data_IF_745679509716
#
_entry.id   IF_745679509716
#
_cell.length_a   1.000
_cell.length_b   1.000
_cell.length_c   1.000
_cell.angle_alpha   90.00
_cell.angle_beta   90.00
_cell.angle_gamma   90.00
#
_symmetry.space_group_name_H-M   'P 1'
#
loop_
_entity.id
_entity.type
_entity.pdbx_description
1 polymer ?
#
# COMPACT_ATOMS: atom_id res chain seq x y z
N UNK A 1 -8.09 4.54 -4.56
CA UNK A 1 -7.02 4.46 -3.29
C UNK A 1 -6.32 5.97 -2.47
N UNK A 2 -6.57 5.92 -1.00
CA UNK A 2 -6.11 6.48 -0.29
C UNK A 2 -4.64 6.89 0.13
N UNK A 3 -3.92 8.16 0.01
CA UNK A 3 -2.68 8.44 0.76
C UNK A 3 -2.78 8.71 1.41
N UNK A 4 -2.22 7.72 2.46
CA UNK A 4 -1.86 7.14 3.58
C UNK A 4 -0.70 7.94 4.20
N UNK A 5 -1.11 9.49 5.19
CA UNK A 5 0.64 9.78 6.39
C UNK A 5 0.68 9.03 7.06
N UNK A 6 1.82 8.34 6.65
CA UNK A 6 2.51 7.67 7.37
C UNK A 6 3.18 8.11 8.87
N UNK A 7 3.17 9.33 9.40
CA UNK A 7 3.37 9.85 10.87
C UNK A 7 1.77 9.47 11.61
N UNK A 8 0.68 9.36 10.86
CA UNK A 8 -0.34 9.29 11.45
C UNK A 8 -0.62 7.63 11.42
N UNK A 9 -0.14 6.84 10.86
CA UNK A 9 -0.30 5.39 11.37
C UNK A 9 0.46 4.44 12.08
N UNK A 10 1.76 5.92 12.72
CA UNK A 10 2.73 5.10 13.20
C UNK A 10 2.54 5.65 15.08
N UNK A 11 1.64 7.22 14.64
CA UNK A 11 1.65 7.79 16.07
C UNK A 11 -0.08 6.67 16.50
N UNK A 12 -0.66 6.31 15.99
CA UNK A 12 -1.89 5.55 15.93
C UNK A 12 -1.83 4.40 16.15
N UNK A 13 -0.98 3.67 15.63
CA UNK A 13 -0.19 2.33 16.29
C UNK A 13 0.28 2.29 17.90
N UNK A 14 1.11 2.88 18.21
CA UNK A 14 1.53 3.85 19.44
C UNK A 14 0.56 4.03 20.34
N UNK A 15 -0.60 4.68 20.30
CA UNK A 15 -2.09 5.35 20.83
C UNK A 15 -2.71 4.28 21.57
N UNK A 16 -2.86 3.21 20.35
CA UNK A 16 -4.10 2.22 20.18
C UNK A 16 -3.43 0.82 20.46
N UNK A 17 -1.97 1.08 21.22
CA UNK A 17 -1.61 -0.16 21.82
C UNK A 17 -1.55 -1.54 20.82
N UNK A 18 -1.35 -1.21 19.74
CA UNK A 18 -0.60 -2.25 18.69
C UNK A 18 -1.45 -2.30 17.58
N UNK A 19 -3.13 -2.20 17.79
CA UNK A 19 -3.92 -2.23 17.24
C UNK A 19 -4.21 -2.35 15.89
N UNK A 20 -4.25 -0.48 15.96
CA UNK A 20 -3.94 0.19 14.65
C UNK A 20 -2.78 -0.77 13.73
N UNK A 21 -1.85 -0.87 13.93
CA UNK A 21 -0.30 -1.62 13.49
C UNK A 21 -1.12 -3.20 12.19
N UNK A 22 -2.02 -3.58 13.34
CA UNK A 22 -2.48 -4.60 12.11
C UNK A 22 -3.52 -4.42 11.27
N UNK A 23 -4.14 -3.36 11.61
CA UNK A 23 -4.59 -2.45 10.60
C UNK A 23 -3.44 -2.22 9.35
N UNK A 24 -2.77 -1.38 9.48
CA UNK A 24 -2.20 -1.28 8.66
C UNK A 24 -1.13 -2.01 7.85
N UNK A 25 -0.78 -3.60 8.38
CA UNK A 25 0.05 -5.00 7.82
C UNK A 25 -0.54 -5.00 7.01
N UNK A 26 -2.67 -5.04 7.46
CA UNK A 26 -3.27 -5.56 6.53
C UNK A 26 -3.62 -4.86 4.99
N UNK A 27 -3.57 -3.72 5.33
CA UNK A 27 -4.02 -2.87 4.13
C UNK A 27 -2.86 -2.87 3.43
N UNK A 28 -1.11 -2.70 4.20
CA UNK A 28 0.12 -2.98 3.40
C UNK A 28 -0.02 -3.73 2.26
N UNK A 29 -0.31 -5.09 3.23
CA UNK A 29 -0.71 -5.84 2.20
C UNK A 29 -1.13 -6.47 0.94
N UNK A 30 -2.64 -5.71 1.10
CA UNK A 30 -3.35 -5.60 0.19
C UNK A 30 -3.43 -4.60 -0.82
N UNK A 31 -2.90 -3.56 -0.62
CA UNK A 31 -2.20 -2.69 -1.83
C UNK A 31 -0.81 -3.08 -2.46
N UNK A 32 -0.07 -3.59 -1.92
CA UNK A 32 1.10 -3.97 -2.76
C UNK A 32 0.41 -5.24 -3.74
N UNK A 33 -0.38 -6.46 -3.05
CA UNK A 33 -1.09 -7.26 -3.57
C UNK A 33 -1.94 -6.80 -5.47
N UNK A 34 -2.48 -6.20 -5.07
CA UNK A 34 -2.77 -4.54 -6.36
C UNK A 34 -2.18 -4.24 -7.62
N UNK A 35 -0.74 -4.17 -6.56
CA UNK A 35 0.06 -3.61 -7.60
C UNK A 35 1.09 -4.44 -8.68
N UNK A 36 0.98 -5.83 -8.06
CA UNK A 36 1.80 -7.04 -9.48
C UNK A 36 0.39 -7.75 -9.74
N UNK A 37 -1.05 -7.40 -9.65
CA UNK A 37 -1.90 -8.46 -10.16
C UNK A 37 -1.53 -9.74 -10.24
N UNK A 38 -1.00 -10.14 -9.63
CA UNK A 38 -0.42 -12.06 -9.81
C UNK A 38 -1.34 -12.84 -8.55
N UNK A 39 -1.91 -13.99 -9.34
CA UNK A 39 -2.75 -14.99 -7.94
C UNK A 39 -1.37 -15.09 -7.50
N UNK A 40 -1.65 -15.81 -6.10
CA UNK A 40 -0.55 -16.60 -5.38
C UNK A 40 -0.13 -16.17 -4.07
N UNK A 41 -0.66 -14.60 -3.42
CA UNK A 41 -0.07 -13.69 -2.47
C UNK A 41 -1.00 -13.84 -1.75
N UNK A 42 -1.07 -14.42 -0.27
CA UNK A 42 -1.49 -14.43 1.18
C UNK A 42 -2.57 -12.80 1.10
N UNK A 43 -3.90 -13.21 0.96
CA UNK A 43 -4.51 -11.67 1.51
C UNK A 43 -3.95 -11.45 2.80
N UNK A 44 -3.94 -9.95 2.88
CA UNK A 44 -3.52 -9.04 4.53
C UNK A 44 -3.91 -9.86 6.10
N UNK A 45 -5.21 -10.16 5.66
CA UNK A 45 -5.89 -10.78 6.95
C UNK A 45 -5.19 -12.18 6.72
N UNK A 46 -5.11 -12.94 5.82
CA UNK A 46 -4.07 -14.50 6.23
C UNK A 46 -2.65 -14.30 6.66
N UNK A 47 -2.03 -13.04 6.08
CA UNK A 47 -0.45 -13.10 6.49
C UNK A 47 -0.60 -12.32 8.17
N UNK A 48 -1.35 -11.62 8.58
CA UNK A 48 -1.35 -11.52 9.36
C UNK A 48 -1.58 -12.54 10.30
N UNK A 49 -2.50 -13.03 10.35
CA UNK A 49 -3.14 -14.62 11.28
C UNK A 49 -1.35 -15.20 11.13
N UNK A 50 -1.03 -15.92 10.04
CA UNK A 50 0.01 -16.67 10.07
C UNK A 50 1.35 -15.77 10.50
N UNK A 51 1.94 -14.69 10.97
CA UNK A 51 2.39 -14.10 11.37
C UNK A 51 1.85 -13.85 13.05
N UNK A 52 0.51 -14.12 13.49
CA UNK A 52 0.49 -14.40 14.56
C UNK A 52 0.82 -15.52 15.33
N UNK A 53 0.10 -16.58 14.60
CA UNK A 53 0.49 -18.12 14.82
C UNK A 53 1.57 -18.87 15.52
N UNK A 54 2.32 -17.52 13.95
CA UNK A 54 3.85 -18.25 13.73
C UNK A 54 4.73 -17.50 14.39
N UNK A 55 4.13 -16.90 15.39
CA UNK A 55 5.33 -15.92 16.69
C UNK A 55 5.81 -14.57 15.77
N UNK A 56 5.53 -14.25 14.68
CA UNK A 56 6.33 -13.13 14.11
C UNK A 56 7.23 -13.99 13.26
N UNK A 57 7.39 -15.41 13.20
CA UNK A 57 8.35 -15.64 11.94
C UNK A 57 7.38 -15.28 11.04
N UNK A 58 6.39 -15.52 10.51
CA UNK A 58 6.13 -15.19 9.00
C UNK A 58 5.66 -13.89 8.89
N UNK A 59 5.92 -12.94 9.90
CA UNK A 59 6.26 -11.77 9.19
C UNK A 59 7.59 -11.56 8.67
N UNK A 60 8.78 -11.92 9.49
CA UNK A 60 9.87 -11.60 8.58
C UNK A 60 10.03 -11.88 7.03
N UNK A 61 9.26 -13.68 6.91
CA UNK A 61 8.73 -13.76 5.62
C UNK A 61 8.27 -13.01 4.77
N UNK A 62 7.16 -12.75 4.98
CA UNK A 62 6.62 -11.42 4.06
C UNK A 62 6.95 -9.84 3.84
N UNK A 63 7.85 -9.58 5.26
CA UNK A 63 8.85 -8.48 5.03
C UNK A 63 9.56 -8.78 3.65
N UNK A 64 10.05 -10.11 3.18
CA UNK A 64 10.98 -10.37 2.60
C UNK A 64 10.04 -10.15 1.33
N UNK A 65 8.89 -11.03 0.66
CA UNK A 65 8.24 -11.23 -0.53
C UNK A 65 7.75 -9.84 -0.44
N UNK A 66 7.57 -9.31 0.12
CA UNK A 66 6.73 -7.74 0.05
C UNK A 66 7.75 -6.82 -0.81
N UNK A 67 8.94 -6.90 -0.64
CA UNK A 67 9.81 -6.21 -1.29
C UNK A 67 10.35 -6.62 -2.54
N UNK A 68 10.49 -7.94 -2.70
CA UNK A 68 10.26 -8.27 -3.90
C UNK A 68 9.08 -7.90 -4.96
N UNK A 69 7.83 -7.84 -4.27
CA UNK A 69 7.01 -7.17 -5.01
C UNK A 69 6.74 -5.86 -5.28
N UNK A 70 7.82 -4.79 -4.97
CA UNK A 70 7.83 -3.97 -4.42
C UNK A 70 8.86 -3.86 -5.66
N UNK A 71 10.10 -4.61 -5.99
CA UNK A 71 10.62 -4.48 -7.34
C UNK A 71 10.43 -5.34 -8.81
N UNK A 72 9.43 -5.97 -8.04
CA UNK A 72 8.34 -6.49 -9.45
C UNK A 72 7.90 -5.29 -9.59
N UNK A 73 7.13 -4.23 -8.90
CA UNK A 73 5.98 -3.33 -9.43
C UNK A 73 7.18 -2.44 -9.72
N UNK A 74 8.17 -2.17 -9.57
CA UNK A 74 9.14 -0.78 -10.05
C UNK A 74 9.91 -1.26 -11.24
N UNK A 75 10.01 -2.95 -11.73
CA UNK A 75 10.86 -3.25 -12.91
C UNK A 75 9.61 -3.18 -13.69
N UNK A 76 8.30 -3.43 -13.34
CA UNK A 76 7.38 -3.27 -14.85
C UNK A 76 6.73 -1.94 -15.03
N UNK A 77 7.49 -0.38 -14.12
CA UNK A 77 7.16 0.42 -14.75
C UNK A 77 8.62 1.36 -15.21
N UNK A 78 9.97 0.68 -15.58
CA UNK A 78 11.14 1.19 -15.82
C UNK A 78 11.80 1.66 -14.49
N UNK A 79 11.31 1.42 -13.43
CA UNK A 79 12.25 2.28 -12.12
C UNK A 79 13.45 1.36 -11.92
N UNK A 80 14.57 1.67 -11.47
CA UNK A 80 15.97 0.85 -10.84
C UNK A 80 15.12 -0.14 -9.77
N UNK A 81 15.34 -1.40 -9.83
CA UNK A 81 14.82 -2.19 -8.67
C UNK A 81 16.04 -2.13 -7.75
N UNK A 82 16.34 -1.92 -6.93
CA UNK A 82 17.37 -2.27 -5.61
C UNK A 82 16.66 -3.87 -5.12
N UNK A 83 17.54 -4.77 -4.45
CA UNK A 83 17.17 -5.88 -3.60
C UNK A 83 16.46 -5.69 -2.18
N UNK A 84 15.29 -4.84 -2.73
CA UNK A 84 14.46 -4.14 -1.63
C UNK A 84 13.81 -5.62 -0.85
N UNK A 85 13.69 -6.98 -1.09
CA UNK A 85 13.75 -7.84 0.00
C UNK A 85 14.30 -8.07 0.74
N UNK A 86 15.52 -8.25 0.58
CA UNK A 86 17.26 -8.51 2.04
C UNK A 86 17.01 -7.06 3.09
N UNK A 87 16.66 -6.19 2.14
CA UNK A 87 16.57 -4.63 2.89
C UNK A 87 15.24 -4.18 4.09
N UNK A 88 14.27 -5.39 3.18
CA UNK A 88 13.04 -5.43 4.33
C UNK A 88 12.75 -6.21 5.39
N UNK A 89 13.42 -7.62 4.76
CA UNK A 89 13.71 -7.85 5.69
C UNK A 89 14.70 -7.34 7.42
N UNK A 90 15.54 -6.96 7.03
CA UNK A 90 16.28 -6.48 8.19
C UNK A 90 15.97 -5.64 8.97
N UNK A 91 14.89 -4.33 7.89
CA UNK A 91 14.31 -3.84 8.75
C UNK A 91 13.36 -4.15 9.72
N UNK A 92 12.57 -5.49 9.27
CA UNK A 92 11.23 -5.87 10.30
C UNK A 92 11.89 -6.43 11.32
N UNK A 93 13.53 -7.11 11.36
CA UNK A 93 13.95 -7.45 12.58
C UNK A 93 14.58 -6.61 13.43
N UNK A 94 14.87 -5.44 13.10
CA UNK A 94 15.70 -4.10 13.75
C UNK A 94 14.77 -2.68 13.82
N UNK A 95 13.94 -2.57 13.36
CA UNK A 95 13.03 -1.37 13.22
C UNK A 95 11.65 -1.50 12.43
N UNK A 96 10.70 -2.34 12.77
CA UNK A 96 9.40 -2.85 11.90
C UNK A 96 8.59 -1.78 11.21
N UNK A 97 8.30 -1.20 12.02
CA UNK A 97 7.81 0.52 11.82
C UNK A 97 8.20 1.10 10.92
N UNK A 98 9.66 1.31 10.84
CA UNK A 98 10.19 2.17 10.13
C UNK A 98 10.41 0.90 8.53
N UNK A 99 10.67 0.01 8.73
CA UNK A 99 10.29 -0.85 7.32
C UNK A 99 9.15 -0.26 6.77
N UNK A 100 7.82 -0.55 7.26
CA UNK A 100 6.30 -0.37 7.01
C UNK A 100 6.34 0.97 6.52
N UNK A 101 6.70 2.02 6.94
CA UNK A 101 6.83 3.17 6.49
C UNK A 101 7.43 3.68 4.91
N UNK A 102 8.72 3.05 4.88
CA UNK A 102 9.41 3.03 4.10
C UNK A 102 8.57 2.07 2.47
N UNK A 103 8.00 0.80 2.88
CA UNK A 103 7.39 0.40 1.94
C UNK A 103 5.96 0.88 1.38
N UNK A 104 4.76 1.95 2.42
CA UNK A 104 3.95 2.55 2.31
C UNK A 104 4.62 3.56 1.01
N UNK A 105 5.75 4.17 1.81
CA UNK A 105 6.13 5.52 0.50
C UNK A 105 6.27 4.96 -0.75
N UNK A 106 7.14 3.58 -0.76
CA UNK A 106 7.40 3.05 -2.11
C UNK A 106 5.92 2.58 -2.85
N UNK A 107 5.00 1.99 -2.28
CA UNK A 107 3.92 1.88 -2.54
C UNK A 107 2.92 2.98 -3.01
N UNK A 108 2.82 4.23 -1.96
CA UNK A 108 2.88 5.57 -2.39
C UNK A 108 3.23 5.89 -3.73
N UNK A 109 4.45 5.87 -4.23
CA UNK A 109 4.82 6.25 -5.31
C UNK A 109 4.83 5.94 -6.54
N UNK A 110 4.21 4.32 -6.49
CA UNK A 110 4.08 3.68 -7.58
C UNK A 110 2.76 3.60 -7.82
N UNK A 111 1.49 4.13 -6.95
CA UNK A 111 0.12 4.55 -7.01
C UNK A 111 0.11 6.07 -7.87
N UNK A 112 1.00 6.94 -6.85
CA UNK A 112 1.00 8.31 -7.58
C UNK A 112 1.69 8.30 -9.19
N UNK A 113 2.10 6.96 -9.50
CA UNK A 113 3.02 7.14 -11.41
C UNK A 113 1.52 6.35 -12.01
N UNK A 114 0.52 5.83 -11.51
CA UNK A 114 -0.84 5.05 -11.95
C UNK A 114 -2.08 6.32 -12.38
N UNK A 115 -1.87 7.56 -12.09
CA UNK A 115 -3.20 8.50 -11.73
C UNK A 115 -2.38 9.66 -12.89
N UNK A 116 -2.70 10.06 -13.64
CA UNK A 116 -2.39 11.41 -14.07
C UNK A 116 -2.68 12.50 -13.07
N UNK A 117 -1.83 13.35 -13.30
CA UNK A 117 -1.33 14.45 -11.81
C UNK A 117 -2.64 14.75 -11.47
N UNK A 118 -2.58 14.84 -10.10
CA UNK A 118 -3.72 15.29 -9.71
C UNK A 118 -4.72 16.88 -10.01
N UNK A 119 -5.76 16.14 -10.83
CA UNK A 119 -6.16 17.49 -11.22
C UNK A 119 -6.74 18.55 -9.77
N UNK A 120 -6.76 19.82 -9.55
CA UNK A 120 -7.32 20.56 -8.96
C UNK A 120 -9.18 20.36 -8.86
N UNK A 121 -9.14 20.30 -7.63
CA UNK A 121 -11.24 19.83 -8.03
C UNK A 121 -11.49 20.79 -8.95
N UNK A 122 -12.29 20.00 -9.82
CA UNK A 122 -12.67 20.46 -11.06
C UNK A 122 -13.64 21.76 -10.79
N UNK A 123 -13.46 22.59 -10.98
CA UNK A 123 -14.84 23.58 -11.00
C UNK A 123 -16.48 22.82 -11.37
N UNK A 124 -17.23 23.16 -10.48
CA UNK A 124 -19.00 23.07 -10.58
C UNK A 124 -19.43 22.95 -11.96
N UNK A 125 -19.39 21.59 -12.81
CA UNK A 125 -20.09 21.55 -13.73
C UNK A 125 -21.17 22.79 -14.18
N UNK A 126 -21.03 23.40 -15.04
CA UNK A 126 -21.94 24.55 -15.69
C UNK A 126 -23.05 23.30 -16.15
N UNK A 127 -24.34 22.92 -15.71
CA UNK A 127 -25.54 21.85 -16.63
C UNK A 127 -25.33 22.70 -17.62
N UNK A 128 -25.13 22.02 -18.96
CA UNK A 128 -25.94 22.52 -19.95
C UNK A 128 -27.60 22.88 -20.01
N UNK A 129 -28.08 24.20 -20.69
CA UNK A 129 -29.34 24.23 -20.77
C UNK A 129 -30.26 22.96 -20.87
N UNK A 130 -31.92 22.85 -20.37
CA UNK A 130 -32.10 21.91 -20.28
C UNK A 130 -32.98 22.34 -21.85
N UNK A 131 -32.81 21.15 -23.24
CA UNK A 131 -33.44 21.01 -24.20
C UNK A 131 -34.58 20.53 -24.18
N UNK A 132 -35.80 21.49 -23.96
CA UNK A 132 -37.14 20.88 -23.99
C UNK A 132 -37.64 20.27 -24.97
N UNK A 133 -38.12 19.06 -24.66
CA UNK A 133 -38.73 18.42 -25.92
C UNK A 133 -39.84 19.46 -26.73
N UNK A 134 -40.02 19.22 -28.14
CA UNK A 134 -40.97 19.50 -28.63
C UNK A 134 -42.19 18.83 -28.63
N UNK A 135 -43.08 19.89 -28.19
CA UNK A 135 -44.60 19.42 -28.41
C UNK A 135 -45.02 18.76 -29.60
N UNK A 136 -45.71 17.57 -29.38
CA UNK A 136 -46.49 16.69 -30.17
C UNK A 136 -47.74 16.76 -29.66
#
# INVERSE_FOLDING_TARGET
>A
MRQRSIPVCIILSIVTCGIYGIYWYIMLTEDSNVLVARPGYASGGVAFLLSLITCNIYGIYWAYKMGEKIDIAKQMRGWPSSNSGVLYLILELVFPIIGWALMQNEINNLIATMQPPMQPPMPPMQQPPMQQPPMQ
#
